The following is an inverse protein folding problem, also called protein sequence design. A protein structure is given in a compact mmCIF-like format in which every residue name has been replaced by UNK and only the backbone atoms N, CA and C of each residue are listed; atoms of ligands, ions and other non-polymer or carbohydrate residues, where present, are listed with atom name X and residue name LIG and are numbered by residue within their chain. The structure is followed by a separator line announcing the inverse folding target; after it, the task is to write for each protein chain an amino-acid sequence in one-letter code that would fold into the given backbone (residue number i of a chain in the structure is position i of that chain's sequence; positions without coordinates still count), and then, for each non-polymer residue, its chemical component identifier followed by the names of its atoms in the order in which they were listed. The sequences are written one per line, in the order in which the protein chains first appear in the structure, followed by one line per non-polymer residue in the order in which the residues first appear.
data_IF_286034220250
#
_entry.id   IF_286034220250
#
_cell.length_a   1.000
_cell.length_b   1.000
_cell.length_c   1.000
_cell.angle_alpha   90.00
_cell.angle_beta   90.00
_cell.angle_gamma   90.00
#
_symmetry.space_group_name_H-M   'P 1'
#
loop_
_entity.id
_entity.type
_entity.pdbx_description
1 polymer ?
#
# COMPACT_ATOMS: atom_id res chain seq x y z
N UNK A 1 2.54 -1.11 -26.46
CA UNK A 1 1.73 -0.20 -25.12
C UNK A 1 2.98 -0.89 -24.20
N UNK A 2 3.89 0.08 -23.88
CA UNK A 2 4.93 -0.38 -22.98
C UNK A 2 4.81 0.84 -21.96
N UNK A 3 4.31 1.22 -20.88
CA UNK A 3 4.08 2.14 -20.34
C UNK A 3 5.45 2.70 -19.85
N UNK A 4 5.90 3.82 -20.41
CA UNK A 4 6.88 4.61 -19.81
C UNK A 4 7.79 4.25 -18.57
N UNK A 5 9.04 4.17 -18.22
CA UNK A 5 9.50 4.54 -17.23
C UNK A 5 9.36 5.63 -15.88
N UNK A 6 8.60 5.35 -15.24
CA UNK A 6 8.15 6.56 -14.19
C UNK A 6 9.14 5.62 -12.97
N UNK A 7 10.04 5.98 -12.28
CA UNK A 7 10.59 6.02 -10.82
C UNK A 7 9.73 6.81 -9.98
N UNK A 8 7.95 6.61 -10.04
CA UNK A 8 6.62 6.87 -9.37
C UNK A 8 5.73 5.65 -9.58
N UNK A 9 5.39 5.02 -8.41
CA UNK A 9 4.80 4.06 -8.29
C UNK A 9 2.84 4.79 -8.41
N UNK A 10 1.99 4.25 -9.62
CA UNK A 10 0.51 4.91 -9.42
C UNK A 10 0.23 4.07 -7.93
N UNK A 11 0.26 5.19 -7.03
CA UNK A 11 -0.36 4.60 -5.73
C UNK A 11 -1.99 4.04 -5.77
N UNK A 12 -2.98 5.36 -6.38
CA UNK A 12 -4.11 5.15 -6.47
C UNK A 12 -4.54 3.65 -6.91
N UNK A 13 -3.93 3.54 -8.47
CA UNK A 13 -4.30 2.12 -8.52
C UNK A 13 -3.75 1.06 -8.22
N UNK A 14 -2.20 0.74 -7.72
CA UNK A 14 -2.09 0.36 -6.29
C UNK A 14 -2.76 -0.44 -5.35
N UNK A 15 -3.80 0.66 -4.83
CA UNK A 15 -3.92 0.51 -3.67
C UNK A 15 -5.39 -0.03 -3.75
N UNK A 16 -6.02 0.63 -4.76
CA UNK A 16 -7.23 0.28 -5.36
C UNK A 16 -7.54 -1.94 -5.89
N UNK A 17 -6.66 -2.49 -6.10
CA UNK A 17 -6.09 -3.77 -6.14
C UNK A 17 -6.06 -4.12 -4.76
N UNK A 18 -4.76 -3.87 -3.92
CA UNK A 18 -4.34 -4.22 -2.69
C UNK A 18 -5.99 -3.97 -1.82
N UNK A 19 -7.05 -3.31 -2.04
CA UNK A 19 -7.71 -3.12 -1.08
C UNK A 19 -9.39 -3.82 -1.65
N UNK A 20 -9.13 -4.32 -3.11
CA UNK A 20 -10.25 -5.34 -3.28
C UNK A 20 -11.24 -6.15 -2.56
N UNK A 21 -10.41 -6.63 -1.80
CA UNK A 21 -11.32 -8.25 -0.30
C UNK A 21 -11.31 -7.45 0.43
N UNK A 22 -11.03 -6.07 0.92
CA UNK A 22 -11.16 -5.19 2.64
C UNK A 22 -12.56 -4.96 2.93
N UNK A 23 -12.48 -5.76 3.84
CA UNK A 23 -14.50 -5.36 4.04
C UNK A 23 -14.17 -3.80 4.67
N UNK A 24 -12.96 -3.08 5.35
CA UNK A 24 -13.49 -1.84 5.57
C UNK A 24 -12.53 -1.28 3.83
N UNK A 25 -13.42 -1.04 2.81
CA UNK A 25 -12.83 -1.00 1.85
C UNK A 25 -12.20 1.12 1.78
N UNK A 26 -12.86 1.84 2.34
CA UNK A 26 -12.50 2.97 2.34
C UNK A 26 -11.42 3.80 3.25
N UNK A 27 -11.44 2.53 4.26
CA UNK A 27 -9.97 2.33 5.38
C UNK A 27 -9.23 1.98 5.25
N UNK A 28 -8.95 0.98 4.05
CA UNK A 28 -8.09 0.49 3.59
C UNK A 28 -7.40 1.21 2.65
N UNK A 29 -7.97 1.55 1.70
CA UNK A 29 -7.46 2.87 0.61
C UNK A 29 -7.09 3.79 1.39
N UNK A 30 -7.88 4.76 2.61
CA UNK A 30 -7.07 5.70 3.07
C UNK A 30 -5.55 5.53 3.38
N UNK A 31 -5.28 4.09 4.12
CA UNK A 31 -4.04 3.47 5.17
C UNK A 31 -2.79 3.31 3.81
N UNK A 32 -3.81 2.37 2.81
CA UNK A 32 -2.72 2.29 1.47
C UNK A 32 -2.00 3.59 1.21
N UNK A 33 -3.13 4.64 0.57
CA UNK A 33 -2.51 5.75 -0.10
C UNK A 33 -1.25 6.71 0.97
N UNK A 34 -2.04 6.43 2.44
CA UNK A 34 -0.58 7.15 3.03
C UNK A 34 0.97 6.52 3.36
N UNK A 35 0.76 5.07 3.34
CA UNK A 35 1.77 4.76 3.54
C UNK A 35 2.92 4.27 1.91
N UNK A 36 1.92 4.51 0.70
CA UNK A 36 2.45 4.06 -0.75
C UNK A 36 3.18 5.65 -1.27
N UNK A 37 2.69 6.94 -0.87
CA UNK A 37 3.01 7.95 -1.13
C UNK A 37 4.12 8.18 -0.42
N UNK A 38 4.08 7.76 1.27
CA UNK A 38 5.55 7.50 1.81
C UNK A 38 6.92 6.59 1.33
N UNK A 39 6.23 5.69 1.49
CA UNK A 39 7.06 4.71 0.98
C UNK A 39 7.17 3.97 -0.76
N UNK A 40 6.90 4.76 -1.60
CA UNK A 40 6.89 4.66 -3.09
C UNK A 40 6.49 2.96 -3.52
N UNK A 41 5.89 2.25 -2.59
CA UNK A 41 5.61 0.80 -2.52
C UNK A 41 4.31 0.01 -2.04
N UNK A 42 3.61 -0.51 -3.23
CA UNK A 42 2.64 -1.43 -2.50
C UNK A 42 3.05 -2.84 -2.40
N UNK A 43 2.65 -3.94 -1.17
CA UNK A 43 2.57 -5.46 -1.80
C UNK A 43 1.92 -5.13 -2.56
N UNK A 44 2.31 -6.86 -3.02
CA UNK A 44 1.31 -7.73 -4.14
C UNK A 44 0.22 -8.81 -3.06
N UNK A 45 -0.59 -8.78 -4.40
CA UNK A 45 -2.02 -9.38 -3.93
C UNK A 45 -2.61 -8.87 -2.47
N UNK A 46 -3.56 -9.04 -2.03
CA UNK A 46 -4.90 -8.44 -1.27
C UNK A 46 -4.89 -8.66 -0.18
N UNK A 47 -3.75 -9.27 0.56
CA UNK A 47 -2.74 -9.77 2.08
C UNK A 47 -1.97 -9.96 2.10
N UNK A 48 -0.80 -9.84 3.20
CA UNK A 48 0.35 -10.46 3.08
C UNK A 48 1.52 -9.79 2.36
N UNK A 49 2.43 -10.73 1.78
CA UNK A 49 3.45 -10.23 1.38
C UNK A 49 4.45 -8.97 1.63
N UNK A 50 4.05 -8.11 3.17
CA UNK A 50 4.45 -6.82 3.08
C UNK A 50 5.58 -6.77 3.72
N UNK A 51 6.60 -7.80 3.66
CA UNK A 51 7.90 -7.74 3.84
C UNK A 51 9.03 -7.18 2.31
N UNK A 52 7.95 -7.45 1.21
CA UNK A 52 8.67 -6.95 -0.45
C UNK A 52 8.75 -5.41 -0.29
N UNK A 53 8.00 -5.02 0.80
CA UNK A 53 8.07 -3.14 0.77
C UNK A 53 8.05 -3.04 2.03
N UNK A 54 9.42 -3.06 2.65
CA UNK A 54 10.14 -3.22 4.11
C UNK A 54 9.50 -1.63 4.40
N UNK A 55 9.42 -0.66 4.04
CA UNK A 55 9.00 0.78 4.53
C UNK A 55 7.60 0.71 4.78
N UNK A 56 6.80 0.37 3.90
CA UNK A 56 5.23 -0.15 4.34
C UNK A 56 4.95 -1.10 5.38
N UNK A 57 6.11 -2.25 5.47
CA UNK A 57 5.44 -2.94 6.32
C UNK A 57 6.34 -2.68 8.24
N UNK A 58 6.71 -1.98 7.88
CA UNK A 58 7.34 -1.37 9.29
C UNK A 58 7.13 0.04 9.97
N UNK A 59 5.78 0.46 8.77
CA UNK A 59 5.24 2.07 9.48
C UNK A 59 4.16 1.65 10.43
N UNK A 60 4.34 1.87 11.75
CA UNK A 60 3.60 1.72 12.73
C UNK A 60 2.24 3.07 12.86
N UNK A 61 1.49 2.89 13.80
CA UNK A 61 0.41 3.95 14.18
C UNK A 61 0.89 4.76 15.58
N UNK A 62 0.25 5.66 16.25
CA UNK A 62 0.74 6.04 17.82
C UNK A 62 1.05 4.94 18.46
N UNK A 63 -0.10 4.18 18.43
CA UNK A 63 -0.42 2.82 19.26
C UNK A 63 0.83 1.93 18.95
N UNK A 64 1.64 2.23 18.29
CA UNK A 64 2.71 0.86 17.99
C UNK A 64 2.49 -0.28 17.14
N UNK A 65 0.77 -0.36 16.53
CA UNK A 65 0.41 -1.16 15.54
C UNK A 65 0.57 -1.43 14.20
N UNK A 66 0.86 -2.19 13.00
CA UNK A 66 1.07 -2.06 11.78
C UNK A 66 -0.13 -0.69 11.70
N UNK A 67 0.43 0.03 10.87
CA UNK A 67 -0.59 0.71 9.77
C UNK A 67 -0.95 0.43 8.66
N UNK A 68 -0.04 0.38 7.82
CA UNK A 68 -0.13 0.25 6.48
C UNK A 68 -1.54 -1.66 5.98
N UNK A 69 -1.94 -1.62 5.20
CA UNK A 69 -3.33 -2.87 5.25
C UNK A 69 -1.99 -3.73 4.82
#
# INVERSE_FOLDING_TARGET
MYPTPSLLIDCAAACDYRCSKAGLHKRCLKYCNICCGKCQCVPPGTAGNREVCPCYNEMKNSRGGHKCP
#
